data_IF_507764777280
#
_entry.id   IF_507764777280
#
_cell.length_a   1.000
_cell.length_b   1.000
_cell.length_c   1.000
_cell.angle_alpha   90.00
_cell.angle_beta   90.00
_cell.angle_gamma   90.00
#
_symmetry.space_group_name_H-M   'P 1'
#
loop_
_entity.id
_entity.type
_entity.pdbx_description
1 polymer ?
#
# COMPACT_ATOMS: atom_id res chain seq x y z
N UNK A 1 28.46 -76.41 8.47
CA UNK A 1 27.57 -76.39 8.09
C UNK A 1 26.43 -75.96 9.15
N UNK A 2 25.61 -75.14 8.76
CA UNK A 2 24.58 -74.43 9.43
C UNK A 2 24.82 -73.57 11.02
N UNK A 3 23.91 -72.45 11.39
CA UNK A 3 23.42 -71.30 10.71
C UNK A 3 23.42 -70.88 12.02
N UNK A 4 23.09 -69.22 11.83
CA UNK A 4 23.19 -68.26 12.63
C UNK A 4 21.64 -68.28 13.48
N UNK A 5 21.72 -67.28 14.57
CA UNK A 5 20.87 -66.51 14.38
C UNK A 5 21.32 -65.14 15.50
N UNK A 6 20.14 -63.96 14.72
CA UNK A 6 20.51 -62.33 15.12
C UNK A 6 19.89 -61.99 16.20
N UNK A 7 20.36 -60.59 16.57
CA UNK A 7 20.38 -59.93 17.50
C UNK A 7 21.03 -58.70 17.25
N UNK A 8 20.31 -57.45 16.68
CA UNK A 8 19.75 -56.56 16.22
C UNK A 8 19.70 -55.20 17.41
N UNK A 9 19.60 -54.04 17.00
CA UNK A 9 19.90 -52.87 17.60
C UNK A 9 20.76 -51.93 18.35
N UNK A 10 21.28 -51.01 17.43
CA UNK A 10 21.29 -49.44 17.78
C UNK A 10 21.44 -48.95 16.61
N UNK A 11 20.70 -48.07 15.48
CA UNK A 11 20.95 -46.79 15.12
C UNK A 11 20.63 -45.82 16.16
N UNK A 12 21.41 -45.11 15.93
CA UNK A 12 22.00 -43.66 16.92
C UNK A 12 21.53 -42.51 15.22
N UNK A 13 20.17 -42.16 15.57
CA UNK A 13 19.68 -41.33 14.97
C UNK A 13 20.55 -39.64 14.78
N UNK A 14 21.34 -39.25 14.53
CA UNK A 14 21.75 -37.62 15.05
C UNK A 14 21.02 -36.85 14.14
N UNK A 15 20.10 -35.89 15.00
CA UNK A 15 18.88 -35.14 15.05
C UNK A 15 20.04 -33.77 14.44
N UNK A 16 19.74 -33.05 13.42
CA UNK A 16 20.10 -31.92 12.82
C UNK A 16 19.21 -30.74 13.55
N UNK A 17 19.54 -29.98 14.60
CA UNK A 17 18.71 -28.89 14.67
C UNK A 17 19.29 -27.72 13.58
N UNK A 18 18.41 -27.44 13.38
CA UNK A 18 18.14 -25.82 12.27
C UNK A 18 17.55 -25.15 12.90
N UNK A 19 18.93 -24.38 13.74
CA UNK A 19 18.04 -23.25 14.80
C UNK A 19 17.89 -22.27 13.22
N UNK A 20 16.46 -22.12 13.03
CA UNK A 20 16.66 -21.04 12.17
C UNK A 20 16.64 -19.32 13.19
N UNK A 21 17.43 -18.83 12.77
CA UNK A 21 17.84 -17.37 13.09
C UNK A 21 16.86 -16.56 12.55
N UNK A 22 15.58 -15.91 13.04
CA UNK A 22 14.89 -15.06 12.70
C UNK A 22 16.02 -13.52 13.31
N UNK A 23 16.29 -13.41 11.71
CA UNK A 23 17.08 -11.89 12.15
C UNK A 23 15.79 -10.69 12.36
N UNK A 24 15.89 -10.09 13.90
CA UNK A 24 14.95 -9.07 14.09
C UNK A 24 15.85 -7.90 12.99
N UNK A 25 15.64 -7.53 12.12
CA UNK A 25 15.54 -6.09 11.47
C UNK A 25 15.09 -4.98 12.58
N UNK A 26 16.66 -4.22 12.70
CA UNK A 26 15.77 -3.32 13.47
C UNK A 26 15.55 -1.77 12.46
N UNK A 27 14.19 -1.82 12.52
CA UNK A 27 13.53 -0.56 11.87
C UNK A 27 14.61 1.00 12.85
N UNK A 28 14.94 1.40 11.63
CA UNK A 28 15.56 2.20 12.11
C UNK A 28 14.67 3.73 12.88
N UNK A 29 15.51 5.14 13.64
CA UNK A 29 14.54 5.81 14.30
C UNK A 29 13.29 6.36 13.02
N UNK A 30 12.11 6.70 14.28
CA UNK A 30 11.16 7.64 13.62
C UNK A 30 11.82 8.82 13.10
N UNK A 31 11.48 9.23 11.57
CA UNK A 31 11.67 10.39 10.63
C UNK A 31 10.31 10.83 10.28
N UNK A 32 9.75 12.35 10.81
CA UNK A 32 9.30 13.03 9.87
C UNK A 32 8.85 12.73 8.63
N UNK A 33 7.92 11.96 8.02
CA UNK A 33 7.38 12.23 6.82
C UNK A 33 6.61 13.14 6.37
N UNK A 34 6.95 13.86 5.14
CA UNK A 34 5.82 14.37 4.52
C UNK A 34 6.12 14.54 3.10
N UNK A 35 4.60 14.58 2.54
CA UNK A 35 4.49 14.07 0.87
C UNK A 35 3.43 15.46 0.28
N UNK A 36 3.80 15.99 -0.83
CA UNK A 36 2.87 16.66 -1.95
C UNK A 36 3.19 16.01 -3.26
N UNK A 37 1.85 16.09 -3.44
CA UNK A 37 1.63 14.75 -4.52
C UNK A 37 0.55 15.52 -5.42
N UNK A 38 0.84 15.33 -7.10
CA UNK A 38 -0.43 15.51 -8.12
C UNK A 38 -0.35 14.14 -8.60
N UNK A 39 -1.64 13.48 -8.59
CA UNK A 39 -1.93 12.56 -8.65
C UNK A 39 -3.38 12.38 -10.31
N UNK A 40 -2.78 12.09 -11.39
CA UNK A 40 -4.26 11.43 -12.32
C UNK A 40 -4.38 9.97 -12.29
N UNK A 41 -5.78 10.10 -11.92
CA UNK A 41 -6.91 8.95 -11.22
C UNK A 41 -7.14 8.35 -12.65
N UNK A 42 -7.17 7.13 -12.93
CA UNK A 42 -8.38 6.79 -13.65
C UNK A 42 -9.13 5.38 -13.12
N UNK A 43 -10.46 5.64 -13.53
CA UNK A 43 -11.74 5.15 -12.93
C UNK A 43 -11.83 4.01 -14.19
N UNK A 44 -12.47 2.71 -13.38
CA UNK A 44 -12.53 1.50 -14.19
C UNK A 44 -13.31 0.53 -13.09
N UNK A 45 -13.24 -0.83 -13.84
CA UNK A 45 -13.40 -1.93 -13.26
C UNK A 45 -12.10 -2.96 -13.27
N UNK A 46 -11.79 -3.13 -11.50
CA UNK A 46 -10.59 -3.68 -11.57
C UNK A 46 -11.17 -5.17 -11.33
N UNK A 47 -10.28 -6.49 -11.48
CA UNK A 47 -10.21 -7.54 -11.45
C UNK A 47 -10.34 -7.80 -9.71
N UNK A 48 -9.72 -6.90 -8.69
CA UNK A 48 -8.72 -7.36 -7.87
C UNK A 48 -10.04 -6.71 -6.52
N UNK A 49 -11.45 -6.18 -7.10
CA UNK A 49 -12.15 -5.18 -6.49
C UNK A 49 -13.34 -6.20 -6.07
N UNK A 50 -13.80 -6.39 -4.89
CA UNK A 50 -15.16 -7.60 -4.85
C UNK A 50 -16.34 -6.61 -5.15
N UNK A 51 -16.97 -7.27 -6.17
CA UNK A 51 -17.97 -7.00 -7.22
C UNK A 51 -19.17 -7.81 -6.79
N UNK A 52 -20.44 -7.85 -6.67
CA UNK A 52 -21.70 -8.64 -7.03
C UNK A 52 -21.39 -9.79 -8.18
N UNK A 53 -21.74 -11.15 -7.41
CA UNK A 53 -21.46 -12.51 -7.87
C UNK A 53 -19.70 -12.75 -8.26
N UNK A 54 -19.04 -12.01 -7.52
CA UNK A 54 -17.55 -12.34 -7.89
C UNK A 54 -17.23 -11.42 -9.13
N UNK A 55 -17.55 -10.57 -10.09
CA UNK A 55 -17.95 -9.86 -10.72
C UNK A 55 -16.32 -8.60 -10.20
N UNK A 56 -15.67 -8.13 -11.30
CA UNK A 56 -14.98 -7.08 -11.34
C UNK A 56 -15.52 -5.86 -10.57
N UNK A 57 -15.47 -5.46 -9.43
CA UNK A 57 -16.10 -3.85 -9.29
C UNK A 57 -15.36 -2.73 -9.36
N UNK A 58 -16.06 -1.12 -9.41
CA UNK A 58 -15.96 -0.05 -9.71
C UNK A 58 -14.17 -0.42 -8.53
N UNK A 59 -13.08 0.68 -9.07
CA UNK A 59 -11.46 0.89 -8.78
C UNK A 59 -11.14 2.13 -9.49
N UNK A 60 -10.00 2.46 -8.75
CA UNK A 60 -9.10 3.63 -9.27
C UNK A 60 -7.60 2.72 -9.52
N UNK A 61 -7.34 3.09 -10.85
CA UNK A 61 -5.46 3.03 -11.12
C UNK A 61 -5.02 4.82 -11.13
N UNK A 62 -4.02 5.27 -10.71
CA UNK A 62 -3.06 6.65 -10.82
C UNK A 62 -1.65 6.34 -11.05
N UNK A 63 -1.36 7.34 -11.27
CA UNK A 63 0.37 7.60 -11.67
C UNK A 63 0.00 9.25 -11.32
N UNK A 64 1.35 9.68 -10.74
CA UNK A 64 1.49 11.16 -10.31
C UNK A 64 3.18 11.36 -9.71
N UNK A 65 3.32 12.32 -9.88
CA UNK A 65 4.88 13.22 -9.37
C UNK A 65 4.05 14.17 -8.07
N UNK A 66 5.63 14.17 -7.39
CA UNK A 66 5.66 15.12 -6.38
C UNK A 66 6.98 14.71 -5.76
N UNK A 67 7.08 15.52 -4.71
CA UNK A 67 7.80 15.42 -4.01
C UNK A 67 7.75 14.90 -2.27
N UNK A 68 8.66 14.36 -1.27
CA UNK A 68 8.46 13.06 0.03
C UNK A 68 9.81 13.70 0.69
N UNK A 69 9.91 13.71 1.36
CA UNK A 69 10.53 14.07 2.45
C UNK A 69 11.38 12.64 2.50
N UNK A 70 12.99 12.39 2.92
CA UNK A 70 13.75 11.44 2.62
C UNK A 70 13.84 10.86 1.37
N UNK A 71 12.63 10.65 0.37
CA UNK A 71 12.57 10.21 -0.90
C UNK A 71 12.86 11.51 -2.18
N UNK A 72 13.00 12.73 -1.56
CA UNK A 72 12.97 13.22 -2.65
C UNK A 72 12.18 13.54 -3.41
N UNK A 73 11.59 13.87 -4.83
CA UNK A 73 11.52 14.18 -5.89
C UNK A 73 10.87 12.49 -6.11
N UNK A 74 10.06 12.18 -6.35
CA UNK A 74 9.04 10.93 -6.51
C UNK A 74 8.44 10.78 -7.88
N UNK A 75 7.78 9.50 -8.40
CA UNK A 75 6.77 9.14 -9.34
C UNK A 75 6.14 8.68 -8.15
N UNK A 76 4.90 8.64 -8.48
CA UNK A 76 4.01 6.98 -7.63
C UNK A 76 3.34 6.84 -8.97
N UNK A 77 2.66 5.55 -8.25
CA UNK A 77 1.41 4.46 -8.61
C UNK A 77 0.64 3.75 -7.87
N UNK A 78 -0.69 3.58 -8.36
CA UNK A 78 -1.23 2.69 -7.33
C UNK A 78 -2.65 2.65 -7.90
N UNK A 79 -3.27 1.65 -7.13
CA UNK A 79 -4.34 1.42 -7.33
C UNK A 79 -5.49 0.93 -5.81
N UNK A 80 -6.70 1.42 -5.95
CA UNK A 80 -7.99 1.00 -4.75
C UNK A 80 -9.29 0.86 -5.14
N UNK A 81 -10.20 -0.09 -4.55
CA UNK A 81 -11.09 -0.32 -4.94
C UNK A 81 -12.13 0.74 -4.70
N UNK A 82 -13.46 1.10 -5.14
CA UNK A 82 -14.39 2.42 -4.81
C UNK A 82 -15.73 1.72 -4.70
N UNK A 83 -16.07 2.01 -2.90
CA UNK A 83 -17.53 1.76 -3.22
C UNK A 83 -18.17 3.17 -2.86
N UNK A 84 -19.60 3.22 -3.62
CA UNK A 84 -20.13 4.38 -3.31
C UNK A 84 -20.54 4.19 -1.65
N UNK A 85 -21.25 5.30 -1.48
CA UNK A 85 -22.02 4.95 -0.19
C UNK A 85 -23.20 5.63 -0.39
N UNK A 86 -24.00 4.81 -0.73
CA UNK A 86 -25.51 5.29 -1.33
C UNK A 86 -26.27 5.83 -0.28
N UNK A 87 -26.66 6.91 -0.41
CA UNK A 87 -27.79 7.67 0.34
C UNK A 87 -27.01 8.36 1.73
N UNK A 88 -25.93 8.25 1.95
CA UNK A 88 -25.24 9.47 2.77
C UNK A 88 -25.24 10.74 2.48
N UNK A 89 -26.18 12.28 2.39
CA UNK A 89 -25.40 13.39 2.42
C UNK A 89 -24.02 14.06 3.23
N UNK A 90 -23.29 14.81 2.38
CA UNK A 90 -23.19 15.24 1.39
C UNK A 90 -22.08 13.49 0.06
N UNK A 91 -22.33 13.12 -0.93
CA UNK A 91 -21.97 12.48 -1.93
C UNK A 91 -20.45 11.53 -1.47
N UNK A 92 -20.48 10.59 -0.53
CA UNK A 92 -19.07 9.92 -0.17
C UNK A 92 -18.71 8.84 -1.24
N UNK A 93 -17.25 8.59 -1.38
CA UNK A 93 -17.28 7.57 -2.09
C UNK A 93 -15.98 6.93 -1.46
N UNK A 94 -16.07 6.06 -0.37
CA UNK A 94 -14.74 5.10 0.00
C UNK A 94 -14.07 4.73 -0.76
N UNK A 95 -12.57 4.64 -0.39
CA UNK A 95 -11.57 3.70 -1.19
C UNK A 95 -10.80 2.84 -0.26
N UNK A 96 -11.03 1.79 -0.05
CA UNK A 96 -10.15 0.86 -0.11
C UNK A 96 -9.55 0.11 -0.76
N UNK A 97 -8.53 -0.83 0.45
CA UNK A 97 -7.48 -2.50 -0.71
C UNK A 97 -6.89 -1.47 -1.68
N UNK A 98 -6.37 -0.30 -0.98
CA UNK A 98 -5.63 0.86 -1.66
C UNK A 98 -4.39 0.37 -1.60
N UNK A 99 -3.25 0.33 -2.27
CA UNK A 99 -2.05 -0.33 -2.81
C UNK A 99 -1.11 1.18 -3.55
N UNK A 100 -0.27 1.42 -3.05
CA UNK A 100 0.58 2.62 -4.04
C UNK A 100 2.11 1.98 -3.69
N UNK A 101 2.99 2.76 -4.47
CA UNK A 101 4.42 2.73 -4.77
C UNK A 101 5.28 3.95 -5.10
N UNK A 102 5.58 4.70 -4.64
CA UNK A 102 6.46 5.58 -4.63
C UNK A 102 8.40 5.38 -5.07
N UNK A 103 8.49 5.64 -6.42
CA UNK A 103 9.22 5.67 -6.79
C UNK A 103 10.54 7.10 -6.46
N UNK A 104 11.56 6.79 -5.79
CA UNK A 104 12.60 7.94 -5.77
C UNK A 104 13.55 8.16 -6.80
N UNK A 105 14.43 9.16 -6.75
CA UNK A 105 14.61 9.66 -7.94
C UNK A 105 16.35 8.77 -7.79
N UNK A 106 16.74 8.00 -6.62
CA UNK A 106 17.90 6.78 -7.15
C UNK A 106 17.38 5.56 -7.54
N UNK A 107 16.14 5.13 -7.65
CA UNK A 107 15.68 3.82 -8.21
C UNK A 107 14.79 3.14 -6.84
N UNK A 108 15.24 3.73 -5.45
CA UNK A 108 14.67 3.04 -4.48
C UNK A 108 13.03 3.18 -4.11
N UNK A 109 12.56 2.33 -3.78
CA UNK A 109 10.71 2.37 -3.79
C UNK A 109 10.41 2.18 -2.07
N UNK A 110 9.27 2.75 -2.00
CA UNK A 110 8.59 2.80 -1.15
C UNK A 110 7.43 1.97 -1.23
N UNK A 111 6.59 1.02 -0.50
CA UNK A 111 5.42 0.45 -0.85
C UNK A 111 4.73 1.02 0.92
N UNK A 112 3.12 1.13 0.18
CA UNK A 112 2.13 1.65 1.22
C UNK A 112 1.05 1.16 0.82
N UNK A 113 0.21 0.65 1.80
CA UNK A 113 -1.15 0.22 1.77
C UNK A 113 -1.95 1.79 2.06
N UNK A 114 -3.65 1.82 1.52
CA UNK A 114 -4.11 2.92 2.22
C UNK A 114 -5.49 3.07 1.99
N UNK A 115 -6.43 3.69 2.79
CA UNK A 115 -7.41 3.79 2.64
C UNK A 115 -8.23 5.09 2.67
N UNK A 116 -9.92 5.65 2.63
CA UNK A 116 -9.98 6.72 3.07
C UNK A 116 -11.01 7.24 2.14
N UNK A 117 -11.57 8.43 2.16
CA UNK A 117 -12.98 8.56 1.97
C UNK A 117 -12.95 10.09 1.18
N UNK A 118 -13.66 10.03 -0.38
CA UNK A 118 -14.02 11.72 -1.20
C UNK A 118 -15.30 12.11 -0.64
N UNK A 119 -14.93 13.06 0.08
CA UNK A 119 -16.54 13.90 0.49
C UNK A 119 -16.29 15.20 -0.46
N UNK A 120 -17.77 15.18 -1.05
CA UNK A 120 -18.57 16.58 -1.69
C UNK A 120 -18.72 17.53 -1.02
N UNK A 121 -17.56 19.04 -1.37
CA UNK A 121 -18.01 19.71 -0.79
C UNK A 121 -18.61 20.88 -1.53
N UNK A 122 -18.46 21.21 -2.54
CA UNK A 122 -19.41 21.39 -3.70
C UNK A 122 -19.35 21.17 -5.12
N UNK A 123 -20.22 21.49 -6.03
CA UNK A 123 -20.27 20.96 -7.25
C UNK A 123 -19.18 20.59 -7.77
N UNK A 124 -18.42 19.30 -8.27
CA UNK A 124 -17.38 19.29 -8.53
C UNK A 124 -15.71 19.18 -8.12
N UNK A 125 -15.80 19.69 -6.64
CA UNK A 125 -14.93 19.37 -5.87
C UNK A 125 -15.05 18.33 -4.48
N UNK A 126 -14.12 17.84 -4.36
CA UNK A 126 -14.13 16.98 -3.58
C UNK A 126 -12.76 17.08 -2.42
N UNK A 127 -13.23 17.00 -1.21
CA UNK A 127 -11.99 16.66 -0.46
C UNK A 127 -11.56 15.19 -0.15
N UNK A 128 -10.32 14.80 0.08
CA UNK A 128 -9.72 13.35 0.44
C UNK A 128 -9.68 13.58 1.70
N UNK A 129 -10.10 12.77 2.89
CA UNK A 129 -9.32 11.85 3.75
C UNK A 129 -9.03 10.67 3.93
N UNK A 130 -7.59 10.32 4.57
CA UNK A 130 -7.48 8.98 4.47
C UNK A 130 -6.17 8.61 5.52
N UNK A 131 -5.82 7.71 5.57
CA UNK A 131 -4.70 6.81 6.47
C UNK A 131 -3.66 6.06 5.48
N UNK A 132 -2.36 6.21 6.13
CA UNK A 132 -1.46 5.00 4.84
C UNK A 132 -0.62 4.23 5.42
N UNK A 133 -0.24 2.97 5.46
CA UNK A 133 0.90 2.37 6.49
C UNK A 133 1.87 2.11 5.17
N UNK A 134 3.48 1.95 5.66
CA UNK A 134 4.32 1.62 4.86
C UNK A 134 4.60 0.19 5.52
N UNK A 135 4.36 -0.53 4.04
CA UNK A 135 4.65 -1.99 4.17
C UNK A 135 5.96 -2.48 3.94
N UNK A 136 6.88 -1.92 3.21
CA UNK A 136 8.39 -2.15 2.82
C UNK A 136 8.77 -1.21 2.03
N UNK A 137 10.19 -1.55 1.33
CA UNK A 137 10.45 -0.81 0.47
C UNK A 137 11.84 -1.68 -0.28
N UNK A 138 12.70 -0.84 -0.96
CA UNK A 138 14.06 -1.45 -1.77
C UNK A 138 15.13 -0.49 -1.51
N UNK A 139 16.11 -1.31 -1.25
CA UNK A 139 17.70 -0.09 -1.38
C UNK A 139 17.47 0.35 0.05
N UNK A 140 17.81 1.38 0.43
CA UNK A 140 17.98 2.13 1.83
C UNK A 140 16.61 1.80 2.31
N UNK A 141 15.18 1.74 1.49
CA UNK A 141 14.08 1.67 2.33
C UNK A 141 13.95 0.16 2.83
N UNK A 142 15.13 -0.79 2.67
CA UNK A 142 14.26 -2.17 2.55
C UNK A 142 13.27 -3.16 3.93
N UNK A 143 13.58 -2.00 4.79
CA UNK A 143 13.01 -2.55 5.96
C UNK A 143 12.11 -1.20 6.78
N UNK A 144 11.73 -0.26 5.42
CA UNK A 144 10.68 0.61 5.89
C UNK A 144 9.15 0.55 6.43
N UNK A 145 9.22 0.92 7.37
CA UNK A 145 7.69 1.09 7.93
C UNK A 145 7.43 2.11 8.68
N UNK A 146 6.06 2.35 8.62
CA UNK A 146 5.64 3.79 9.85
C UNK A 146 3.87 3.96 8.98
N UNK A 147 3.77 5.05 8.66
CA UNK A 147 2.24 5.76 8.15
C UNK A 147 1.85 7.27 8.83
N UNK A 148 0.58 7.48 8.25
CA UNK A 148 0.52 9.19 8.81
C UNK A 148 -1.21 8.69 7.78
N UNK A 149 -1.33 10.55 8.13
CA UNK A 149 -2.78 10.79 7.24
C UNK A 149 -2.56 11.08 6.02
N UNK A 150 -3.32 10.87 4.98
CA UNK A 150 -3.34 11.62 3.50
C UNK A 150 -4.48 12.07 3.77
N UNK A 151 -4.32 13.86 3.08
CA UNK A 151 -5.49 14.90 2.51
C UNK A 151 -5.34 15.18 1.44
N UNK A 152 -6.37 15.86 0.82
CA UNK A 152 -6.42 15.82 -0.76
C UNK A 152 -7.77 16.23 -1.16
N UNK A 153 -7.60 17.04 -2.40
CA UNK A 153 -8.29 17.76 -3.05
C UNK A 153 -8.94 17.13 -4.36
N UNK A 154 -9.57 17.10 -4.74
CA UNK A 154 -9.64 16.62 -6.26
C UNK A 154 -11.07 17.30 -6.69
N UNK A 155 -10.61 17.94 -8.13
CA UNK A 155 -10.95 19.26 -8.50
C UNK A 155 -11.67 18.99 -10.34
N UNK A 156 -12.80 18.40 -10.24
CA UNK A 156 -13.65 18.18 -11.92
C UNK A 156 -14.88 17.66 -11.28
N UNK A 157 -15.52 17.43 -12.86
CA UNK A 157 -16.78 16.55 -12.96
C UNK A 157 -16.40 15.15 -13.05
N UNK A 158 -17.17 14.79 -11.65
CA UNK A 158 -17.34 13.13 -11.15
C UNK A 158 -18.51 13.00 -11.88
N UNK A 159 -18.63 12.36 -13.37
CA UNK A 159 -18.21 11.23 -14.04
C UNK A 159 -17.30 10.91 -14.82
N UNK A 160 -15.93 11.57 -14.82
CA UNK A 160 -14.80 11.52 -16.16
C UNK A 160 -14.20 10.36 -15.25
N UNK A 161 -13.50 9.64 -16.23
CA UNK A 161 -13.01 8.58 -15.97
C UNK A 161 -11.56 9.13 -15.95
N UNK A 162 -11.17 9.96 -15.67
CA UNK A 162 -10.06 10.50 -15.81
C UNK A 162 -10.16 12.16 -14.59
N UNK A 163 -9.29 12.02 -13.51
CA UNK A 163 -9.66 13.24 -12.86
C UNK A 163 -8.13 13.10 -11.69
N UNK A 164 -7.75 14.69 -11.83
CA UNK A 164 -6.71 15.15 -11.27
C UNK A 164 -6.74 15.47 -9.71
N UNK A 165 -6.29 14.99 -9.17
CA UNK A 165 -6.18 14.84 -7.47
C UNK A 165 -4.43 15.22 -7.02
N UNK A 166 -4.74 16.69 -5.61
CA UNK A 166 -3.62 16.93 -5.40
C UNK A 166 -3.70 15.63 -4.13
N UNK A 167 -2.82 15.63 -3.33
CA UNK A 167 -2.50 14.88 -1.91
C UNK A 167 -1.40 15.43 -1.41
N UNK A 168 -1.57 15.19 -0.23
CA UNK A 168 -0.54 15.59 1.17
C UNK A 168 -0.75 14.58 2.05
N UNK A 169 0.73 13.79 2.23
CA UNK A 169 0.88 13.12 3.24
C UNK A 169 1.30 13.82 4.51
N UNK A 170 1.38 13.64 5.76
CA UNK A 170 1.86 13.40 6.66
C UNK A 170 2.02 12.42 7.53
N UNK A 171 3.03 11.79 8.51
CA UNK A 171 3.09 11.32 9.35
C UNK A 171 4.68 10.70 9.52
N UNK A 172 5.45 9.60 10.17
CA UNK A 172 6.54 9.18 10.24
C UNK A 172 6.89 8.16 9.64
N UNK A 173 8.64 7.75 9.16
CA UNK A 173 9.02 6.56 8.53
C UNK A 173 9.85 6.41 9.42
N UNK A 174 10.58 4.99 9.03
CA UNK A 174 11.69 4.35 9.59
C UNK A 174 12.08 3.46 8.93
N UNK A 175 13.97 3.62 8.21
CA UNK A 175 14.53 2.67 7.76
C UNK A 175 16.06 3.38 7.83
#
# INVERSE_FOLDING_TARGET
MKLLPTSALCRAALMVVCTASASAAFAGPDRPFKGSLQVEERIGRLGRCPGPQGQPSLGGTFTGTGHATHLGAVQISGSHCITSEPGTPPPAFSLAEGHMTMHSASGDEVLADYAGVFTLVTTGTYTFAGQYVITGGTGRFSDATGGGALTGTLTGDVPSFQQSVSLDALGDIRY
#
